data_IF_383321429805
#
_entry.id   IF_383321429805
#
_cell.length_a   1.000
_cell.length_b   1.000
_cell.length_c   1.000
_cell.angle_alpha   90.00
_cell.angle_beta   90.00
_cell.angle_gamma   90.00
#
_symmetry.space_group_name_H-M   'P 1'
#
loop_
_entity.id
_entity.type
_entity.pdbx_description
1 polymer ?
#
# COMPACT_ATOMS: atom_id res chain seq x y z
N UNK A 1 13.33 -13.92 -17.98
CA UNK A 1 12.15 -14.03 -16.88
C UNK A 1 12.85 -13.06 -16.13
N UNK A 2 11.91 -12.14 -15.26
CA UNK A 2 12.05 -11.29 -14.69
C UNK A 2 12.63 -11.94 -13.15
N UNK A 3 14.25 -11.43 -12.40
CA UNK A 3 14.12 -12.12 -11.48
C UNK A 3 13.57 -12.15 -9.94
N UNK A 4 13.51 -13.19 -9.53
CA UNK A 4 12.94 -13.49 -8.68
C UNK A 4 13.72 -13.37 -7.12
N UNK A 5 13.35 -12.26 -6.23
CA UNK A 5 14.43 -11.78 -5.33
C UNK A 5 13.43 -12.06 -3.87
N UNK A 6 14.14 -12.99 -2.86
CA UNK A 6 13.40 -13.11 -1.73
C UNK A 6 11.83 -13.66 -1.57
N UNK A 7 12.05 -15.25 -3.13
CA UNK A 7 10.94 -15.24 -3.24
C UNK A 7 9.64 -14.93 -4.07
N UNK A 8 9.62 -13.33 -3.76
CA UNK A 8 8.72 -12.11 -4.62
C UNK A 8 9.11 -12.36 -6.08
N UNK A 9 8.45 -11.94 -6.95
CA UNK A 9 8.56 -11.72 -8.84
C UNK A 9 8.64 -10.22 -8.36
N UNK A 10 9.93 -9.46 -9.15
CA UNK A 10 9.65 -8.45 -9.54
C UNK A 10 8.64 -8.03 -10.48
N UNK A 11 7.82 -7.11 -10.37
CA UNK A 11 6.78 -6.44 -11.19
C UNK A 11 7.10 -4.68 -11.91
N UNK A 12 7.78 -5.09 -12.82
CA UNK A 12 7.67 -3.90 -13.68
C UNK A 12 6.46 -3.42 -14.30
N UNK A 13 5.51 -2.01 -13.69
CA UNK A 13 3.85 -2.03 -14.67
C UNK A 13 3.61 -1.14 -16.00
N UNK A 14 4.71 -0.29 -15.62
CA UNK A 14 4.63 1.37 -16.66
C UNK A 14 5.79 1.60 -17.36
N UNK A 15 6.42 2.12 -18.16
CA UNK A 15 7.27 2.60 -18.34
C UNK A 15 7.07 4.04 -18.81
N UNK A 16 7.64 5.51 -18.93
CA UNK A 16 7.63 6.39 -19.46
C UNK A 16 8.97 7.23 -19.76
N UNK A 17 9.12 8.37 -20.62
CA UNK A 17 9.79 8.70 -21.10
C UNK A 17 10.33 10.05 -20.06
N UNK A 18 11.46 9.30 -19.21
CA UNK A 18 11.85 10.98 -18.29
C UNK A 18 12.63 11.96 -18.98
N UNK A 19 13.23 12.16 -20.15
CA UNK A 19 13.88 13.30 -20.89
C UNK A 19 14.28 12.58 -22.04
N UNK A 20 15.42 13.20 -22.71
CA UNK A 20 15.62 13.47 -24.23
C UNK A 20 16.90 13.50 -24.46
N UNK A 21 17.70 13.82 -23.68
CA UNK A 21 18.99 14.30 -23.59
C UNK A 21 20.02 14.01 -22.58
N UNK A 22 20.55 12.64 -22.09
CA UNK A 22 20.21 11.80 -22.66
C UNK A 22 18.79 10.81 -22.68
N UNK A 23 18.86 9.93 -23.64
CA UNK A 23 17.03 8.95 -23.48
C UNK A 23 17.31 8.81 -21.97
N UNK A 24 16.16 9.23 -21.26
CA UNK A 24 16.00 8.88 -19.73
C UNK A 24 14.28 7.75 -19.94
N UNK A 25 14.62 6.25 -19.73
CA UNK A 25 13.22 5.73 -19.48
C UNK A 25 13.03 5.58 -18.28
N UNK A 26 12.21 5.95 -17.43
CA UNK A 26 11.57 5.71 -15.76
C UNK A 26 10.69 4.74 -15.90
N UNK A 27 11.08 3.56 -15.54
CA UNK A 27 10.17 2.39 -15.15
C UNK A 27 9.49 2.36 -13.88
N UNK A 28 8.33 1.88 -13.70
CA UNK A 28 7.78 2.07 -12.38
C UNK A 28 6.63 0.44 -12.00
N UNK A 29 7.65 0.04 -10.73
CA UNK A 29 6.76 -0.91 -10.56
C UNK A 29 7.15 -1.38 -8.79
N UNK A 30 6.56 -2.77 -8.08
CA UNK A 30 7.23 -3.35 -7.15
C UNK A 30 8.69 -3.69 -7.02
N UNK A 31 9.37 -3.50 -6.13
CA UNK A 31 10.70 -4.02 -5.89
C UNK A 31 11.54 -3.88 -7.08
N UNK A 32 11.73 -2.67 -7.72
CA UNK A 32 12.60 -2.39 -8.78
C UNK A 32 13.73 -1.76 -8.61
N UNK A 33 13.78 -1.77 -6.91
CA UNK A 33 15.03 -1.45 -6.32
C UNK A 33 15.90 -2.31 -6.07
N UNK A 34 15.16 -3.64 -6.00
CA UNK A 34 15.66 -4.99 -5.80
C UNK A 34 16.22 -5.37 -7.36
N UNK A 35 15.85 -5.20 -8.42
CA UNK A 35 16.69 -5.48 -9.70
C UNK A 35 18.15 -5.21 -9.87
N UNK A 36 18.42 -6.88 -10.22
CA UNK A 36 19.94 -6.87 -10.33
C UNK A 36 21.08 -5.99 -11.35
N UNK A 37 21.79 -5.56 -11.00
CA UNK A 37 22.22 -4.43 -12.41
C UNK A 37 22.47 -5.60 -13.94
N UNK A 38 22.66 -6.71 -13.55
CA UNK A 38 22.62 -7.37 -15.23
C UNK A 38 21.44 -7.25 -15.49
N UNK A 39 20.11 -7.21 -14.86
CA UNK A 39 18.51 -7.12 -15.70
C UNK A 39 18.84 -5.73 -16.05
N UNK A 40 19.21 -4.27 -15.35
CA UNK A 40 19.11 -3.07 -15.87
C UNK A 40 19.95 -3.14 -17.17
N UNK A 41 21.21 -3.48 -17.36
CA UNK A 41 22.00 -3.71 -19.07
C UNK A 41 21.01 -4.65 -19.50
N UNK A 42 20.47 -5.72 -19.55
CA UNK A 42 19.43 -6.12 -20.55
C UNK A 42 18.40 -5.38 -20.85
N UNK A 43 17.58 -4.44 -20.34
CA UNK A 43 16.45 -3.80 -20.28
C UNK A 43 17.48 -2.57 -21.31
N UNK A 44 18.41 -2.21 -21.18
CA UNK A 44 18.98 -0.99 -21.59
C UNK A 44 19.49 -1.28 -22.99
N UNK A 45 20.16 -2.45 -22.98
CA UNK A 45 20.14 -2.68 -24.54
C UNK A 45 19.05 -3.20 -25.15
N UNK A 46 18.13 -3.36 -24.70
CA UNK A 46 16.72 -4.14 -25.43
C UNK A 46 15.98 -2.79 -26.05
N UNK A 47 16.29 -1.74 -24.73
CA UNK A 47 15.23 -0.34 -25.24
C UNK A 47 16.01 0.17 -26.47
N UNK A 48 17.39 0.23 -26.79
CA UNK A 48 18.16 0.49 -27.17
C UNK A 48 18.32 0.68 -28.44
N UNK A 49 17.81 -1.42 -29.17
CA UNK A 49 17.67 -1.90 -29.97
C UNK A 49 16.31 -2.09 -30.33
N UNK A 50 15.18 -1.78 -29.49
CA UNK A 50 13.82 -1.71 -30.54
C UNK A 50 13.15 -0.67 -30.70
N UNK A 51 14.12 0.53 -29.94
CA UNK A 51 13.94 2.27 -30.55
C UNK A 51 15.02 2.81 -31.50
N UNK A 52 15.74 1.75 -31.69
CA UNK A 52 16.81 2.32 -32.70
C UNK A 52 17.27 3.19 -32.13
N UNK A 53 17.13 3.42 -30.89
CA UNK A 53 18.36 4.76 -30.61
C UNK A 53 19.61 4.47 -30.47
N UNK A 54 20.16 5.36 -32.06
CA UNK A 54 22.17 4.93 -32.34
C UNK A 54 22.81 6.35 -31.76
N UNK A 55 23.97 5.92 -31.28
CA UNK A 55 24.66 7.19 -30.54
C UNK A 55 25.07 7.47 -29.12
N UNK A 56 23.71 7.57 -28.77
CA UNK A 56 23.24 8.34 -27.34
C UNK A 56 22.74 6.95 -26.36
N UNK A 57 23.94 6.70 -25.55
CA UNK A 57 23.48 5.50 -24.10
C UNK A 57 22.01 6.11 -23.47
N UNK A 58 21.35 5.05 -23.56
CA UNK A 58 19.56 5.34 -23.07
C UNK A 58 19.93 4.88 -21.44
N UNK A 59 19.89 5.46 -20.09
CA UNK A 59 19.22 5.73 -19.05
C UNK A 59 18.24 5.22 -18.52
N UNK A 60 18.21 4.10 -17.86
CA UNK A 60 17.25 3.24 -17.23
C UNK A 60 17.23 4.04 -15.69
N UNK A 61 16.06 4.62 -14.75
CA UNK A 61 15.31 4.76 -13.62
C UNK A 61 14.42 4.30 -13.28
N UNK A 62 14.54 3.31 -12.25
CA UNK A 62 13.78 2.54 -11.62
C UNK A 62 13.09 3.31 -10.43
N UNK A 63 11.79 3.39 -10.59
CA UNK A 63 10.80 3.97 -9.13
C UNK A 63 9.98 2.46 -8.81
N UNK A 64 10.17 2.58 -7.51
CA UNK A 64 9.29 1.37 -6.62
C UNK A 64 8.24 2.61 -6.10
N UNK A 65 6.84 2.15 -6.33
CA UNK A 65 5.86 2.39 -5.23
C UNK A 65 5.89 2.49 -4.28
N UNK A 66 6.14 3.85 -3.25
CA UNK A 66 6.49 3.58 -1.53
C UNK A 66 4.94 3.06 -1.44
N UNK A 67 4.37 2.65 -0.22
CA UNK A 67 3.69 2.29 0.49
C UNK A 67 2.71 3.38 1.20
N UNK A 68 2.09 4.27 1.53
CA UNK A 68 1.76 5.36 2.20
C UNK A 68 1.62 5.25 3.69
N UNK A 69 0.99 4.17 4.11
CA UNK A 69 0.70 3.25 5.10
C UNK A 69 1.86 2.68 6.08
N UNK A 70 3.11 2.54 5.29
CA UNK A 70 4.45 1.82 6.09
C UNK A 70 5.29 3.37 7.01
N UNK A 71 4.77 4.47 6.26
CA UNK A 71 5.62 5.56 6.55
C UNK A 71 5.85 5.72 7.78
N UNK A 72 4.78 5.62 8.95
CA UNK A 72 4.86 5.71 10.11
C UNK A 72 5.31 4.56 10.69
N UNK A 73 6.15 3.65 10.09
CA UNK A 73 6.52 2.18 10.43
C UNK A 73 8.04 2.45 10.15
N UNK A 74 8.71 3.48 9.69
CA UNK A 74 9.83 3.56 9.09
C UNK A 74 10.97 3.46 10.48
N UNK A 75 11.84 2.55 10.04
CA UNK A 75 13.00 2.69 12.03
C UNK A 75 12.52 2.12 12.71
N UNK A 76 11.48 1.25 12.69
CA UNK A 76 10.98 0.38 13.83
C UNK A 76 11.17 -0.80 13.38
N UNK A 77 12.02 -1.68 14.68
CA UNK A 77 11.69 -3.32 14.60
C UNK A 77 10.78 -3.82 14.33
N UNK A 78 10.48 -5.04 13.55
CA UNK A 78 9.52 -6.07 12.89
C UNK A 78 8.53 -6.20 14.29
N UNK A 79 8.89 -6.48 15.45
CA UNK A 79 8.30 -6.40 16.59
C UNK A 79 7.44 -5.23 17.32
N UNK A 80 8.16 -4.21 17.22
CA UNK A 80 7.41 -2.75 17.62
C UNK A 80 6.17 -2.75 16.48
N UNK A 81 6.45 -2.72 15.23
CA UNK A 81 5.38 -3.09 13.82
C UNK A 81 4.55 -3.70 14.28
N UNK A 82 4.70 -5.27 13.97
CA UNK A 82 3.59 -5.84 14.97
C UNK A 82 2.72 -5.27 16.18
N UNK A 83 2.94 -5.49 17.21
CA UNK A 83 2.78 -4.66 18.46
C UNK A 83 1.73 -3.85 17.90
N UNK A 84 2.26 -2.45 17.75
CA UNK A 84 1.38 -1.36 17.15
C UNK A 84 0.23 -1.80 16.71
N UNK A 85 0.47 -2.59 15.36
CA UNK A 85 -0.51 -2.88 14.67
C UNK A 85 -1.83 -3.72 15.37
N UNK A 86 -0.97 -4.37 16.30
CA UNK A 86 -1.67 -5.10 17.45
C UNK A 86 -3.11 -4.05 17.73
N UNK A 87 -2.00 -3.23 18.46
CA UNK A 87 -3.00 -2.37 19.45
C UNK A 87 -3.78 -1.72 18.73
N UNK A 88 -3.92 -0.26 17.31
CA UNK A 88 -4.56 0.09 16.62
C UNK A 88 -5.53 -0.75 16.27
N UNK A 89 -5.51 -2.20 16.09
CA UNK A 89 -6.61 -3.12 15.59
C UNK A 89 -7.27 -3.61 16.67
N UNK A 90 -7.40 -3.65 17.62
CA UNK A 90 -8.00 -4.12 19.05
C UNK A 90 -8.72 -2.91 19.45
N UNK A 91 -8.12 -1.23 19.19
CA UNK A 91 -8.80 0.08 19.98
C UNK A 91 -9.84 0.40 18.32
N UNK A 92 -9.80 -0.15 17.08
CA UNK A 92 -11.03 -0.41 16.13
C UNK A 92 -11.73 -1.17 16.00
N UNK A 93 -11.90 -1.93 17.08
CA UNK A 93 -12.94 -3.00 17.13
C UNK A 93 -13.69 -2.80 18.83
N UNK A 94 -12.99 -1.91 19.97
CA UNK A 94 -13.58 -1.48 20.53
C UNK A 94 -14.32 -0.56 21.48
N UNK A 95 -14.49 0.16 19.86
CA UNK A 95 -15.41 1.20 19.62
C UNK A 95 -16.88 0.64 19.44
N UNK A 96 -17.10 0.07 18.83
CA UNK A 96 -18.51 -0.31 18.04
C UNK A 96 -19.37 -0.62 19.18
N UNK A 97 -18.92 -1.39 20.34
CA UNK A 97 -19.92 -1.88 20.94
C UNK A 97 -20.11 -0.74 22.34
N UNK A 98 -19.68 0.73 22.05
CA UNK A 98 -19.80 1.35 23.17
C UNK A 98 -21.35 2.41 23.44
N UNK A 99 -21.89 2.39 21.76
CA UNK A 99 -23.25 3.26 22.06
C UNK A 99 -24.29 2.77 22.14
N UNK A 100 -24.21 1.77 21.84
CA UNK A 100 -25.51 1.16 22.18
C UNK A 100 -26.19 1.12 23.65
N UNK A 101 -25.13 1.15 25.08
CA UNK A 101 -26.03 0.96 25.99
C UNK A 101 -26.27 2.40 26.92
N UNK A 102 -26.69 3.32 25.92
CA UNK A 102 -26.60 4.77 26.44
C UNK A 102 -28.20 4.98 26.10
N UNK A 103 -28.91 4.50 25.95
CA UNK A 103 -30.72 4.79 25.44
C UNK A 103 -31.52 4.25 27.31
N UNK A 104 -31.74 5.21 27.99
CA UNK A 104 -32.86 4.90 29.38
C UNK A 104 -33.72 4.14 28.85
N UNK A 105 -33.86 3.46 29.23
CA UNK A 105 -35.48 2.69 28.88
C UNK A 105 -36.99 2.97 30.15
N UNK A 106 -37.00 3.94 29.18
CA UNK A 106 -38.42 4.73 29.65
C UNK A 106 -39.39 3.65 30.21
N UNK A 107 -39.81 3.36 31.41
CA UNK A 107 -40.34 2.37 32.35
C UNK A 107 -41.49 2.91 31.59
N UNK A 108 -42.82 1.59 30.97
CA UNK A 108 -44.11 1.70 30.69
C UNK A 108 -44.47 2.23 31.64
N UNK A 109 -45.56 3.32 31.75
CA UNK A 109 -46.67 4.05 32.58
C UNK A 109 -47.67 2.37 32.54
N UNK A 110 -47.46 1.96 34.03
CA UNK A 110 -49.19 1.05 34.24
C UNK A 110 -50.21 1.49 33.87
N UNK A 111 -51.36 0.22 33.69
CA UNK A 111 -52.66 0.45 33.49
C UNK A 111 -53.47 1.23 34.77
N UNK A 112 -53.72 1.98 34.55
CA UNK A 112 -54.62 2.77 35.72
C UNK A 112 -56.42 1.80 35.75
N UNK A 113 -56.03 1.10 36.91
CA UNK A 113 -57.52 0.96 37.02
C UNK A 113 -58.73 1.88 37.24
N UNK A 114 -59.64 2.04 36.30
CA UNK A 114 -60.76 2.78 36.70
C UNK A 114 -62.03 1.81 36.80
N UNK A 115 -62.34 2.00 38.40
CA UNK A 115 -63.19 1.00 38.85
C UNK A 115 -64.77 1.66 38.36
N UNK A 116 -65.36 0.40 38.29
CA UNK A 116 -66.99 0.68 38.15
C UNK A 116 -67.54 0.99 38.92
N UNK A 117 -68.65 2.50 38.20
CA UNK A 117 -70.05 2.78 39.16
C UNK A 117 -70.73 3.68 38.52
N UNK A 118 -72.14 3.64 38.38
CA UNK A 118 -73.12 2.56 38.58
C UNK A 118 -74.20 2.82 37.81
#
# INVERSE_FOLDING_TARGET
APPMVNGRRIKMKYAHAGGQNPPIIVIHGKQTDKLPDHYKRYLEKTFREVLKLEGTPVRIELRSDANPYTQHEQGMTPQQVAQKRRIAKNRAQGGTHAEERKTPRRRPAGPGGGRKSS
#
